data_IF_594343027261
#
_entry.id   IF_594343027261
#
_cell.length_a   1.000
_cell.length_b   1.000
_cell.length_c   1.000
_cell.angle_alpha   90.00
_cell.angle_beta   90.00
_cell.angle_gamma   90.00
#
_symmetry.space_group_name_H-M   'P 1'
#
loop_
_entity.id
_entity.type
_entity.pdbx_description
1 polymer ?
#
# COMPACT_ATOMS: atom_id res chain seq x y z
N UNK A 1 -63.84 50.89 -18.44
CA UNK A 1 -63.53 49.71 -17.81
C UNK A 1 -62.62 49.20 -18.05
N UNK A 2 -61.72 48.83 -17.21
CA UNK A 2 -60.24 48.37 -17.90
C UNK A 2 -59.92 46.78 -16.92
N UNK A 3 -59.36 46.07 -18.27
CA UNK A 3 -58.69 45.00 -18.36
C UNK A 3 -58.96 43.85 -17.67
N UNK A 4 -59.95 42.80 -18.20
CA UNK A 4 -59.43 41.22 -17.41
C UNK A 4 -57.87 40.35 -17.67
N UNK A 5 -57.17 40.80 -16.27
CA UNK A 5 -56.04 39.96 -16.52
C UNK A 5 -55.91 38.46 -16.96
N UNK A 6 -54.94 38.13 -17.90
CA UNK A 6 -55.30 36.75 -18.01
C UNK A 6 -54.15 36.04 -16.68
N UNK A 7 -54.79 35.69 -15.59
CA UNK A 7 -54.03 34.55 -14.67
C UNK A 7 -53.12 33.46 -15.58
N UNK A 8 -52.09 33.76 -15.27
CA UNK A 8 -50.67 32.89 -15.19
C UNK A 8 -50.58 31.75 -15.32
N UNK A 9 -50.54 30.55 -15.84
CA UNK A 9 -50.16 29.07 -15.50
C UNK A 9 -48.96 29.17 -15.12
N UNK A 10 -48.19 29.75 -14.07
CA UNK A 10 -46.93 29.30 -13.71
C UNK A 10 -46.41 28.59 -12.30
N UNK A 11 -47.76 28.01 -11.94
CA UNK A 11 -47.07 27.05 -10.80
C UNK A 11 -47.83 26.13 -11.24
N UNK A 12 -47.27 25.16 -11.60
CA UNK A 12 -47.33 23.80 -11.85
C UNK A 12 -46.25 23.03 -12.25
N UNK A 13 -44.81 23.54 -11.85
CA UNK A 13 -43.74 22.73 -11.92
C UNK A 13 -42.56 22.82 -10.44
N UNK A 14 -43.14 23.50 -9.50
CA UNK A 14 -42.71 23.77 -8.13
C UNK A 14 -43.29 22.50 -6.72
N UNK A 15 -44.36 21.55 -7.82
CA UNK A 15 -44.73 20.47 -6.92
C UNK A 15 -43.54 18.97 -6.73
N UNK A 16 -42.51 19.32 -7.71
CA UNK A 16 -42.16 17.78 -7.77
C UNK A 16 -40.60 17.19 -7.17
N UNK A 17 -39.87 17.92 -6.32
CA UNK A 17 -38.93 17.54 -5.34
C UNK A 17 -39.08 18.29 -3.81
N UNK A 18 -39.67 17.43 -3.08
CA UNK A 18 -39.90 17.78 -1.52
C UNK A 18 -38.31 17.11 -1.63
N UNK A 19 -36.98 17.50 -0.74
CA UNK A 19 -35.94 16.70 -0.68
C UNK A 19 -36.13 15.21 0.40
N UNK A 20 -36.18 14.19 -0.03
CA UNK A 20 -36.11 13.25 0.06
C UNK A 20 -34.98 13.43 2.27
N UNK A 21 -35.47 13.05 2.97
CA UNK A 21 -35.12 13.42 4.30
C UNK A 21 -34.24 12.55 4.47
N UNK A 22 -32.66 12.55 4.83
CA UNK A 22 -31.59 12.07 4.99
C UNK A 22 -31.63 10.62 5.71
N UNK A 23 -32.84 10.60 6.32
CA UNK A 23 -33.29 9.33 7.16
C UNK A 23 -34.06 8.04 6.19
N UNK A 24 -34.84 8.44 5.70
CA UNK A 24 -35.35 7.82 4.04
C UNK A 24 -34.54 7.32 3.32
N UNK A 25 -33.67 8.69 2.96
CA UNK A 25 -32.35 8.19 2.35
C UNK A 25 -31.36 6.97 2.49
N UNK A 26 -31.18 6.98 3.15
CA UNK A 26 -30.88 6.06 4.84
C UNK A 26 -31.19 4.73 4.73
N UNK A 27 -32.22 4.40 4.98
CA UNK A 27 -33.31 3.72 5.14
C UNK A 27 -33.10 2.53 3.39
N UNK A 28 -33.45 3.28 2.82
CA UNK A 28 -33.59 2.62 1.17
C UNK A 28 -31.74 2.03 0.70
N UNK A 29 -31.05 2.92 1.41
CA UNK A 29 -29.35 2.76 0.99
C UNK A 29 -29.22 1.25 1.81
N UNK A 30 -29.41 1.36 3.52
CA UNK A 30 -29.45 0.37 4.17
C UNK A 30 -30.13 -1.17 3.82
N UNK A 31 -31.48 -0.96 2.76
CA UNK A 31 -31.99 -2.15 2.11
C UNK A 31 -31.25 -2.36 1.39
N UNK A 32 -30.95 -1.43 0.24
CA UNK A 32 -29.95 -1.80 -1.08
C UNK A 32 -29.29 -2.82 -0.70
N UNK A 33 -28.19 -1.90 0.32
CA UNK A 33 -26.91 -2.68 0.50
C UNK A 33 -27.02 -4.33 1.40
N UNK A 34 -28.23 -4.59 2.28
CA UNK A 34 -28.71 -6.05 2.75
C UNK A 34 -28.79 -6.82 1.62
N UNK A 35 -29.67 -6.23 0.73
CA UNK A 35 -30.21 -7.23 -0.57
C UNK A 35 -29.07 -7.58 -1.10
N UNK A 36 -27.78 -6.53 -1.82
CA UNK A 36 -26.47 -7.49 -2.23
C UNK A 36 -25.98 -7.94 -1.86
N UNK A 37 -25.69 -7.38 -0.01
CA UNK A 37 -24.50 -8.74 0.51
C UNK A 37 -25.26 -9.87 1.19
N UNK A 38 -26.63 -10.45 0.92
CA UNK A 38 -27.13 -11.25 1.21
C UNK A 38 -26.91 -12.23 -0.08
N UNK A 39 -26.46 -11.75 -1.22
CA UNK A 39 -26.32 -12.91 -2.54
C UNK A 39 -24.51 -12.94 -2.51
N UNK A 40 -23.85 -12.54 -1.24
CA UNK A 40 -22.37 -12.44 -1.03
C UNK A 40 -22.18 -13.55 0.07
N UNK A 41 -21.27 -14.49 -0.59
CA UNK A 41 -20.77 -15.79 0.27
C UNK A 41 -20.59 -16.93 0.25
N UNK A 42 -21.66 -17.33 -0.89
CA UNK A 42 -21.53 -18.47 -1.41
C UNK A 42 -21.54 -19.98 0.00
N UNK A 43 -21.71 -20.92 -0.37
CA UNK A 43 -21.80 -21.93 0.04
C UNK A 43 -20.32 -22.27 0.79
N UNK A 44 -20.03 -22.68 2.19
CA UNK A 44 -19.08 -22.61 2.85
C UNK A 44 -17.93 -23.64 1.68
N UNK A 45 -16.60 -23.75 1.63
CA UNK A 45 -15.94 -23.86 0.77
C UNK A 45 -15.32 -25.59 1.52
N UNK A 46 -15.74 -25.61 2.83
CA UNK A 46 -15.11 -26.39 3.93
C UNK A 46 -16.06 -27.09 4.71
N UNK A 47 -17.03 -27.17 4.42
CA UNK A 47 -17.73 -27.90 5.61
C UNK A 47 -17.46 -28.94 6.50
N UNK A 48 -16.87 -29.92 6.43
CA UNK A 48 -16.07 -30.89 6.30
C UNK A 48 -14.27 -30.48 7.68
N UNK A 49 -14.51 -29.57 7.48
CA UNK A 49 -12.82 -28.99 8.12
C UNK A 49 -13.57 -28.55 9.80
N UNK A 50 -13.15 -29.14 10.76
CA UNK A 50 -13.19 -28.25 12.13
C UNK A 50 -12.59 -27.27 12.16
N UNK A 51 -14.12 -26.13 12.88
CA UNK A 51 -13.62 -24.88 12.81
C UNK A 51 -12.29 -24.01 13.54
N UNK A 52 -11.58 -25.23 14.73
CA UNK A 52 -10.36 -24.64 15.25
C UNK A 52 -9.09 -25.18 14.14
N UNK A 53 -9.41 -25.86 13.65
CA UNK A 53 -8.32 -25.56 12.05
C UNK A 53 -8.34 -25.15 10.84
N UNK A 54 -9.59 -24.14 10.99
CA UNK A 54 -9.67 -23.40 9.49
C UNK A 54 -9.23 -22.43 8.88
N UNK A 55 -8.91 -21.86 10.15
CA UNK A 55 -7.69 -20.64 10.10
C UNK A 55 -6.62 -20.46 9.89
N UNK A 56 -5.84 -21.80 10.13
CA UNK A 56 -4.77 -22.55 9.80
C UNK A 56 -4.92 -22.85 8.36
N UNK A 57 -5.79 -23.26 7.91
CA UNK A 57 -5.82 -24.03 6.47
C UNK A 57 -5.90 -23.07 5.79
N UNK A 58 -6.92 -21.77 6.22
CA UNK A 58 -6.99 -20.69 5.24
C UNK A 58 -5.73 -19.69 5.04
N UNK A 59 -4.83 -19.72 6.38
CA UNK A 59 -3.76 -19.42 6.59
C UNK A 59 -2.52 -19.86 5.40
N UNK A 60 -3.07 -20.98 4.76
CA UNK A 60 -1.73 -22.10 3.95
C UNK A 60 -1.88 -23.16 4.61
N UNK A 61 -2.36 -23.62 5.72
CA UNK A 61 -2.08 -24.68 5.96
C UNK A 61 -0.86 -25.41 6.20
N UNK A 62 0.29 -24.47 6.35
CA UNK A 62 1.13 -25.04 6.17
C UNK A 62 2.31 -24.80 7.81
N UNK A 63 3.16 -25.77 8.34
CA UNK A 63 4.28 -25.70 8.65
C UNK A 63 5.17 -24.75 7.93
N UNK A 64 5.16 -23.35 8.56
CA UNK A 64 6.83 -22.50 7.56
C UNK A 64 7.52 -23.44 6.87
N UNK A 65 7.28 -23.81 6.19
CA UNK A 65 8.35 -24.60 5.14
C UNK A 65 9.75 -24.11 5.08
N UNK A 66 9.34 -22.93 4.78
CA UNK A 66 10.48 -21.74 4.10
C UNK A 66 10.81 -21.23 5.64
N UNK A 67 10.31 -20.88 6.95
CA UNK A 67 11.31 -20.23 7.69
C UNK A 67 11.79 -21.26 8.84
N UNK A 68 11.86 -22.72 9.18
CA UNK A 68 12.72 -23.48 9.26
C UNK A 68 13.74 -24.20 8.19
N UNK A 69 13.52 -24.29 7.02
CA UNK A 69 14.82 -24.05 5.83
C UNK A 69 15.64 -22.74 6.12
N UNK A 70 15.06 -21.37 6.08
CA UNK A 70 16.07 -20.30 6.40
C UNK A 70 16.43 -20.11 7.51
N UNK A 71 15.90 -20.90 8.74
CA UNK A 71 17.00 -20.93 10.00
C UNK A 71 18.03 -21.79 10.01
N UNK A 72 17.90 -23.56 9.32
CA UNK A 72 18.73 -23.86 9.11
C UNK A 72 20.22 -23.06 8.29
N UNK A 73 19.65 -22.47 7.00
CA UNK A 73 20.42 -21.68 6.46
C UNK A 73 21.36 -20.96 6.90
N UNK A 74 20.28 -19.86 7.59
CA UNK A 74 21.33 -18.78 8.63
C UNK A 74 22.21 -19.40 9.45
N UNK A 75 22.07 -20.96 10.36
CA UNK A 75 22.42 -20.95 11.19
C UNK A 75 23.87 -21.66 10.46
N UNK A 76 23.70 -22.25 9.63
CA UNK A 76 24.87 -22.82 8.39
C UNK A 76 25.47 -21.65 8.31
N UNK A 77 25.51 -20.59 7.89
CA UNK A 77 25.99 -19.78 7.39
C UNK A 77 26.94 -18.66 9.14
N UNK A 78 25.70 -18.75 9.49
CA UNK A 78 26.87 -18.31 10.63
C UNK A 78 28.10 -18.86 11.57
N UNK A 79 27.57 -20.41 11.28
CA UNK A 79 28.42 -21.06 12.08
C UNK A 79 29.46 -21.59 11.04
N UNK A 80 29.68 -20.73 10.05
CA UNK A 80 30.55 -20.64 9.25
C UNK A 80 31.47 -22.39 8.75
N UNK A 81 29.96 -23.57 8.05
CA UNK A 81 30.09 -24.55 7.61
C UNK A 81 30.47 -24.50 6.46
N UNK A 82 29.57 -23.39 5.74
CA UNK A 82 30.04 -23.00 4.15
C UNK A 82 31.47 -22.57 4.03
N UNK A 83 31.87 -22.64 3.01
CA UNK A 83 32.44 -21.36 2.33
C UNK A 83 32.41 -20.16 2.78
N UNK A 84 33.28 -19.17 2.98
CA UNK A 84 32.97 -18.04 3.19
C UNK A 84 32.66 -17.07 1.65
N UNK A 85 31.43 -16.38 2.07
CA UNK A 85 31.37 -15.37 0.94
C UNK A 85 31.77 -14.42 0.56
N UNK A 86 32.34 -14.20 -0.86
CA UNK A 86 33.55 -13.60 -0.86
C UNK A 86 32.86 -12.41 -1.50
N UNK A 87 32.68 -10.84 -0.60
CA UNK A 87 32.05 -10.35 -1.11
C UNK A 87 32.46 -9.26 -2.63
N UNK A 88 33.80 -9.53 -2.43
CA UNK A 88 34.72 -9.02 -3.59
C UNK A 88 34.22 -9.87 -4.85
N UNK A 89 33.91 -11.37 -4.70
CA UNK A 89 33.75 -12.35 -6.01
C UNK A 89 32.09 -12.29 -5.72
N UNK A 90 31.20 -11.74 -5.20
CA UNK A 90 29.92 -11.75 -5.41
C UNK A 90 29.53 -10.49 -5.69
N UNK A 91 30.56 -9.45 -5.96
CA UNK A 91 30.41 -7.86 -6.56
C UNK A 91 30.15 -7.91 -7.83
N UNK A 92 28.85 -7.36 -8.00
CA UNK A 92 28.57 -6.88 -9.21
C UNK A 92 29.34 -6.29 -10.53
N UNK A 93 29.51 -7.17 -11.56
CA UNK A 93 30.26 -5.79 -12.58
C UNK A 93 29.96 -4.09 -12.16
N UNK A 94 31.18 -3.48 -12.05
CA UNK A 94 31.10 -2.05 -12.13
C UNK A 94 30.54 -1.47 -13.45
N UNK A 95 29.45 -0.81 -13.53
CA UNK A 95 29.61 0.04 -14.69
C UNK A 95 30.53 0.92 -14.97
N UNK A 96 30.77 0.73 -16.19
CA UNK A 96 31.56 1.68 -16.70
C UNK A 96 31.16 3.14 -17.24
N UNK A 97 31.58 4.04 -15.91
CA UNK A 97 31.07 5.65 -16.17
C UNK A 97 31.94 5.65 -17.01
N UNK A 98 31.28 6.26 -19.23
CA UNK A 98 31.45 5.89 -20.34
C UNK A 98 32.53 8.05 -20.10
N UNK A 99 31.27 8.79 -19.29
CA UNK A 99 31.41 10.12 -19.20
C UNK A 99 32.67 10.61 -18.15
N UNK A 100 33.31 9.95 -17.35
CA UNK A 100 33.98 10.55 -16.27
C UNK A 100 35.63 10.38 -16.38
N UNK A 101 35.92 10.10 -18.13
CA UNK A 101 37.16 9.67 -18.63
C UNK A 101 37.61 11.54 -18.97
N UNK A 102 37.46 12.39 -19.00
CA UNK A 102 37.68 13.52 -19.44
C UNK A 102 36.79 14.69 -18.06
N UNK A 103 36.24 14.26 -16.98
CA UNK A 103 35.97 15.22 -15.83
C UNK A 103 37.06 16.23 -15.70
N UNK A 104 37.12 17.15 -15.68
CA UNK A 104 37.94 18.00 -15.15
C UNK A 104 37.35 18.09 -13.76
N UNK A 105 38.29 17.97 -12.38
CA UNK A 105 37.59 18.25 -11.03
C UNK A 105 38.30 19.75 -10.93
N UNK A 106 37.14 20.79 -10.67
CA UNK A 106 37.44 22.13 -10.11
C UNK A 106 38.51 22.32 -9.11
N UNK A 107 38.95 22.93 -8.97
CA UNK A 107 39.96 22.90 -8.14
C UNK A 107 39.58 23.74 -6.55
N UNK A 108 39.82 22.78 -5.35
CA UNK A 108 39.19 23.50 -3.76
C UNK A 108 39.51 24.31 -3.42
N UNK A 109 38.75 25.24 -3.19
CA UNK A 109 39.31 26.65 -1.94
C UNK A 109 39.96 25.78 -0.94
N UNK A 110 40.96 26.08 -1.03
CA UNK A 110 41.97 26.31 0.00
C UNK A 110 41.81 26.81 1.65
N UNK A 111 41.12 26.45 2.96
CA UNK A 111 41.33 26.81 3.43
C UNK A 111 42.29 27.27 4.50
N UNK A 112 43.04 28.09 4.49
CA UNK A 112 44.44 28.08 5.26
C UNK A 112 44.14 28.61 6.62
N UNK A 113 44.28 26.87 7.17
CA UNK A 113 44.54 26.97 8.75
C UNK A 113 45.27 27.46 9.16
N UNK A 114 45.54 28.71 9.89
CA UNK A 114 46.68 29.35 10.31
C UNK A 114 47.17 28.64 11.67
N UNK A 115 48.02 27.61 11.77
CA UNK A 115 48.05 27.40 13.34
C UNK A 115 48.28 28.79 13.57
N UNK A 116 47.43 28.61 15.13
CA UNK A 116 47.28 29.34 16.36
C UNK A 116 48.99 28.62 16.90
N UNK A 117 49.73 29.95 17.01
CA UNK A 117 50.93 29.73 17.43
C UNK A 117 50.94 29.76 19.29
N UNK A 118 51.18 28.38 19.80
CA UNK A 118 50.90 28.05 20.98
C UNK A 118 52.43 28.79 21.16
N UNK A 119 52.79 29.78 22.05
CA UNK A 119 53.23 30.57 23.00
C UNK A 119 53.76 29.56 23.91
N UNK A 120 55.21 29.04 24.31
CA UNK A 120 56.08 28.94 25.11
C UNK A 120 56.57 29.70 26.29
#
# INVERSE_FOLDING_TARGET
MPESGAEQPEDRDMLRNEPVSADALAAEQEEAAAAEAAGIGGPDPQPDVDPEDRAVLEGGGGYAEGFEQSEEALVRQASHEDAPTSPTADAFTPEAESDRSTAEYGEGDGVENEPESTDQ
#
